data_IF_320327397599
#
_entry.id   IF_320327397599
#
_cell.length_a   1.000
_cell.length_b   1.000
_cell.length_c   1.000
_cell.angle_alpha   90.00
_cell.angle_beta   90.00
_cell.angle_gamma   90.00
#
_symmetry.space_group_name_H-M   'P 1'
#
loop_
_entity.id
_entity.type
_entity.pdbx_description
1 polymer ?
#
# COMPACT_ATOMS: atom_id res chain seq x y z
N UNK A 1 -3.83 -18.42 25.67
CA UNK A 1 -3.95 -18.18 24.31
C UNK A 1 -2.74 -18.33 23.78
N UNK A 2 -2.91 -19.22 22.64
CA UNK A 2 -1.46 -19.73 21.62
C UNK A 2 -1.41 -17.53 20.99
N UNK A 3 0.00 -17.62 20.67
CA UNK A 3 0.04 -16.00 20.23
C UNK A 3 0.01 -16.59 18.66
N UNK A 4 -0.39 -16.02 18.22
CA UNK A 4 -0.46 -16.27 16.75
C UNK A 4 0.61 -15.53 15.84
N UNK A 5 0.82 -14.00 16.30
CA UNK A 5 1.83 -13.26 16.25
C UNK A 5 2.76 -13.69 16.54
N UNK A 6 3.19 -14.75 17.71
CA UNK A 6 4.61 -15.25 17.46
C UNK A 6 4.89 -16.28 16.90
N UNK A 7 3.92 -17.17 16.29
CA UNK A 7 4.02 -18.07 15.58
C UNK A 7 4.60 -18.07 14.05
N UNK A 8 3.43 -16.58 13.64
CA UNK A 8 3.61 -15.98 12.42
C UNK A 8 5.27 -15.34 12.20
N UNK A 9 5.77 -14.66 13.52
CA UNK A 9 6.83 -13.67 13.27
C UNK A 9 8.21 -15.01 13.35
N UNK A 10 8.13 -16.55 13.59
CA UNK A 10 8.83 -16.98 13.47
C UNK A 10 8.92 -17.95 11.62
N UNK A 11 7.83 -17.56 11.12
CA UNK A 11 7.27 -17.78 9.64
C UNK A 11 8.05 -17.16 8.92
N UNK A 12 8.17 -15.80 9.30
CA UNK A 12 8.49 -14.28 8.51
C UNK A 12 9.64 -13.70 8.58
N UNK A 13 10.57 -14.24 9.60
CA UNK A 13 11.68 -13.52 10.01
C UNK A 13 12.78 -14.48 9.16
N UNK A 14 13.04 -15.12 8.07
CA UNK A 14 14.06 -15.68 7.83
C UNK A 14 14.77 -14.46 6.93
N UNK A 15 15.51 -13.79 7.47
CA UNK A 15 16.40 -12.83 6.32
C UNK A 15 15.44 -12.16 5.51
N UNK A 16 15.12 -10.95 5.22
CA UNK A 16 14.60 -9.91 4.35
C UNK A 16 15.92 -9.53 3.82
N UNK A 17 15.73 -9.54 2.62
CA UNK A 17 16.93 -8.95 1.65
C UNK A 17 18.57 -9.94 1.35
N UNK A 18 17.67 -10.65 1.43
CA UNK A 18 18.83 -11.68 1.14
C UNK A 18 20.41 -11.98 0.36
N UNK A 19 20.16 -10.78 -0.41
CA UNK A 19 21.74 -10.27 -1.41
C UNK A 19 21.87 -8.65 -1.48
N UNK A 20 21.63 -7.90 0.26
CA UNK A 20 22.22 -7.36 -0.03
C UNK A 20 21.11 -6.08 -1.09
N UNK A 21 21.91 -5.08 -1.46
CA UNK A 21 21.35 -3.56 -2.16
C UNK A 21 20.53 -3.27 -3.37
N UNK A 22 21.35 -4.39 -3.89
CA UNK A 22 20.82 -4.16 -5.52
C UNK A 22 22.08 -2.69 -6.40
N UNK A 23 21.40 -2.28 -7.43
CA UNK A 23 22.50 -1.51 -8.40
C UNK A 23 22.41 0.03 -7.49
N UNK A 24 22.68 0.82 -7.59
CA UNK A 24 22.79 1.89 -6.45
C UNK A 24 22.86 3.53 -7.79
N UNK A 25 22.75 2.46 -9.16
CA UNK A 25 22.66 4.07 -10.22
C UNK A 25 20.76 3.84 -10.32
N UNK A 26 19.88 2.52 -9.98
CA UNK A 26 18.70 2.27 -9.70
C UNK A 26 18.46 3.46 -9.29
N UNK A 27 19.03 4.06 -8.01
CA UNK A 27 18.03 4.88 -7.44
C UNK A 27 18.01 6.50 -7.76
N UNK A 28 18.73 6.84 -8.71
CA UNK A 28 19.07 8.24 -9.34
C UNK A 28 17.97 8.25 -10.58
N UNK A 29 17.65 7.37 -11.43
CA UNK A 29 16.26 7.17 -11.88
C UNK A 29 14.83 7.19 -11.64
N UNK A 30 14.23 6.04 -10.40
CA UNK A 30 13.32 6.34 -9.61
C UNK A 30 12.70 7.20 -9.53
N UNK A 31 13.32 8.86 -9.82
CA UNK A 31 12.82 10.31 -9.92
C UNK A 31 11.80 10.97 -10.92
N UNK A 32 12.11 10.19 -12.32
CA UNK A 32 11.27 10.58 -13.46
C UNK A 32 10.12 9.78 -14.48
N UNK A 33 9.36 10.31 -13.43
CA UNK A 33 7.80 10.13 -14.78
C UNK A 33 6.74 8.87 -14.89
N UNK A 34 5.85 9.75 -16.03
CA UNK A 34 4.68 9.04 -16.33
C UNK A 34 4.06 8.97 -17.53
N UNK A 35 2.91 8.07 -18.11
CA UNK A 35 1.51 7.10 -17.32
C UNK A 35 0.50 7.13 -18.38
N UNK A 36 0.60 5.48 -18.51
CA UNK A 36 -0.34 5.06 -19.45
C UNK A 36 -0.04 3.33 -19.41
N UNK A 37 -0.41 2.24 -19.96
CA UNK A 37 -2.22 1.94 -20.21
C UNK A 37 -2.97 0.64 -20.25
N UNK A 38 -3.89 0.43 -20.46
CA UNK A 38 -4.41 -0.62 -20.29
C UNK A 38 -5.76 -1.11 -21.43
N UNK A 39 -5.72 -3.02 -21.74
CA UNK A 39 -6.52 -3.93 -22.21
C UNK A 39 -7.50 -4.68 -21.18
N UNK A 40 -8.03 -5.10 -22.04
CA UNK A 40 -9.07 -6.36 -21.03
C UNK A 40 -9.00 -8.11 -21.80
N UNK A 41 -9.38 -8.70 -20.93
CA UNK A 41 -9.85 -10.16 -21.71
C UNK A 41 -11.06 -10.50 -20.43
N UNK A 42 -11.62 -11.74 -21.22
CA UNK A 42 -12.56 -12.05 -20.25
C UNK A 42 -12.51 -13.65 -19.80
N UNK A 43 -13.40 -13.85 -18.46
CA UNK A 43 -13.28 -15.27 -17.92
C UNK A 43 -14.08 -15.38 -17.50
N UNK A 44 -14.69 -16.96 -17.08
CA UNK A 44 -16.11 -17.31 -16.56
C UNK A 44 -16.24 -17.81 -14.96
N UNK A 45 -15.82 -16.83 -13.68
CA UNK A 45 -15.94 -16.38 -12.78
C UNK A 45 -16.71 -15.10 -12.15
N UNK A 46 -17.18 -15.40 -10.91
CA UNK A 46 -17.30 -14.48 -10.32
C UNK A 46 -16.36 -13.01 -10.19
N UNK A 47 -15.31 -13.13 -10.92
CA UNK A 47 -14.28 -11.69 -11.25
C UNK A 47 -13.70 -11.75 -12.36
N UNK A 48 -12.67 -10.70 -13.07
CA UNK A 48 -12.37 -10.84 -14.17
C UNK A 48 -11.05 -10.52 -13.71
N UNK A 49 -9.91 -11.73 -14.28
CA UNK A 49 -8.92 -11.52 -14.65
C UNK A 49 -8.31 -10.42 -15.25
N UNK A 50 -7.34 -9.25 -14.93
CA UNK A 50 -7.08 -8.74 -16.04
C UNK A 50 -5.80 -7.67 -15.85
N UNK A 51 -4.87 -7.33 -16.72
CA UNK A 51 -3.31 -7.27 -16.61
C UNK A 51 -3.40 -5.87 -17.85
N UNK A 52 -1.78 -5.48 -17.32
CA UNK A 52 -1.69 -4.34 -17.83
C UNK A 52 0.05 -4.30 -17.97
N UNK A 53 0.55 -3.50 -18.49
CA UNK A 53 2.03 -3.13 -18.66
C UNK A 53 2.23 -2.38 -17.93
N UNK A 54 3.07 -2.14 -16.31
CA UNK A 54 3.34 -1.25 -15.47
C UNK A 54 3.80 -0.01 -15.60
N UNK A 55 3.07 1.09 -15.27
CA UNK A 55 4.31 2.26 -15.78
C UNK A 55 5.38 2.50 -15.91
N UNK A 56 5.81 2.21 -14.68
CA UNK A 56 7.42 2.25 -14.30
C UNK A 56 8.05 1.41 -15.19
N UNK A 57 7.18 0.14 -15.77
CA UNK A 57 8.26 -0.57 -16.80
C UNK A 57 8.49 -0.07 -17.77
N UNK A 58 7.18 0.72 -18.41
CA UNK A 58 7.23 1.45 -19.57
C UNK A 58 8.72 2.42 -19.59
N UNK A 59 8.94 3.16 -19.06
CA UNK A 59 9.50 4.24 -18.28
C UNK A 59 11.16 4.02 -18.46
N UNK A 60 11.31 3.20 -17.22
CA UNK A 60 12.18 2.38 -16.56
C UNK A 60 12.39 0.90 -16.66
N UNK A 61 12.53 0.41 -17.61
CA UNK A 61 12.54 -1.06 -17.99
C UNK A 61 14.10 -1.94 -17.31
N UNK A 62 14.99 -1.15 -17.82
CA UNK A 62 16.37 -1.43 -16.80
C UNK A 62 15.78 -1.97 -14.88
N UNK A 63 15.20 -1.22 -14.51
CA UNK A 63 14.90 -0.63 -12.95
C UNK A 63 13.72 -2.09 -12.77
N UNK A 64 13.18 -2.51 -13.66
CA UNK A 64 11.65 -3.20 -13.59
C UNK A 64 12.03 -4.64 -13.97
N UNK A 65 12.24 -5.80 -13.28
CA UNK A 65 12.47 -7.25 -13.54
C UNK A 65 10.91 -7.41 -14.76
N UNK A 66 11.41 -8.13 -15.75
CA UNK A 66 10.49 -8.37 -16.82
C UNK A 66 9.31 -9.07 -16.11
N UNK A 67 9.35 -10.00 -14.87
CA UNK A 67 8.36 -10.53 -14.26
C UNK A 67 7.25 -9.94 -13.37
N UNK A 68 7.98 -8.62 -12.96
CA UNK A 68 7.38 -7.68 -12.55
C UNK A 68 6.94 -6.44 -13.26
N UNK A 69 6.90 -6.48 -14.27
CA UNK A 69 7.02 -5.48 -15.82
C UNK A 69 5.65 -5.58 -16.11
N UNK A 70 4.66 -6.70 -16.07
CA UNK A 70 3.18 -6.68 -16.08
C UNK A 70 2.75 -6.44 -14.72
N UNK A 71 1.60 -5.75 -14.52
CA UNK A 71 1.07 -5.61 -13.61
C UNK A 71 -0.77 -7.04 -13.27
N UNK A 72 -1.04 -7.69 -12.51
CA UNK A 72 -1.71 -8.55 -12.54
C UNK A 72 -2.88 -8.17 -11.63
N UNK A 73 -4.35 -8.09 -12.01
CA UNK A 73 -5.22 -7.89 -11.06
C UNK A 73 -6.69 -8.61 -11.37
N UNK A 74 -7.18 -9.00 -10.45
CA UNK A 74 -9.00 -9.53 -10.35
C UNK A 74 -9.27 -8.40 -9.89
N UNK A 75 -10.86 -8.05 -10.49
CA UNK A 75 -11.69 -6.93 -10.60
C UNK A 75 -13.41 -8.34 -9.84
N UNK A 76 -13.44 -8.07 -8.78
CA UNK A 76 -14.35 -8.71 -7.89
C UNK A 76 -15.75 -8.13 -8.05
N UNK A 77 -16.83 -7.93 -9.18
CA UNK A 77 -18.39 -7.55 -8.59
C UNK A 77 -19.29 -8.33 -8.51
N UNK A 78 -20.40 -7.72 -8.16
CA UNK A 78 -21.72 -8.02 -7.95
C UNK A 78 -22.44 -9.11 -9.38
N UNK A 79 -22.50 -9.95 -9.43
CA UNK A 79 -24.00 -10.37 -10.61
C UNK A 79 -24.98 -10.11 -10.34
N UNK A 80 -25.23 -8.87 -9.39
CA UNK A 80 -26.91 -8.24 -8.84
C UNK A 80 -27.13 -7.28 -9.44
N UNK A 81 -27.95 -7.13 -11.04
CA UNK A 81 -27.84 -6.52 -11.87
C UNK A 81 -29.14 -5.42 -11.49
N UNK A 82 -29.63 -5.17 -10.19
CA UNK A 82 -30.41 -4.59 -9.67
C UNK A 82 -29.54 -3.04 -9.48
N UNK A 83 -28.26 -3.18 -9.60
CA UNK A 83 -27.23 -2.03 -9.22
C UNK A 83 -26.25 -2.41 -11.01
N UNK A 84 -26.67 -0.68 -11.85
CA UNK A 84 -26.21 -0.72 -12.66
C UNK A 84 -24.70 -0.23 -12.22
N UNK A 85 -24.06 -0.74 -13.36
CA UNK A 85 -22.63 -0.92 -12.96
C UNK A 85 -22.11 0.68 -12.28
N UNK A 86 -22.54 1.88 -13.18
CA UNK A 86 -22.65 3.09 -12.87
C UNK A 86 -22.64 3.37 -11.41
N UNK A 87 -23.39 2.18 -10.57
CA UNK A 87 -23.79 2.67 -8.94
C UNK A 87 -22.97 1.51 -8.55
N UNK A 88 -21.72 1.04 -8.50
CA UNK A 88 -20.95 -0.02 -7.95
C UNK A 88 -20.01 0.90 -7.31
N UNK A 89 -19.56 1.34 -6.49
CA UNK A 89 -18.33 1.80 -5.56
C UNK A 89 -16.93 0.47 -5.89
N UNK A 90 -15.68 1.18 -5.89
CA UNK A 90 -14.78 -0.33 -6.00
C UNK A 90 -13.35 0.17 -5.35
N UNK A 91 -13.42 -0.56 -4.43
CA UNK A 91 -12.06 -0.67 -3.53
C UNK A 91 -10.92 -1.23 -3.74
N UNK A 92 -9.56 -0.39 -4.26
CA UNK A 92 -8.66 -1.23 -4.49
C UNK A 92 -8.00 -1.81 -3.23
N UNK A 93 -7.62 -2.96 -3.49
CA UNK A 93 -7.30 -3.86 -2.31
C UNK A 93 -5.60 -4.65 -2.45
N UNK A 94 -4.32 -3.59 -1.28
CA UNK A 94 -2.93 -4.23 -1.91
C UNK A 94 -3.01 -5.66 -1.08
N UNK A 95 -1.84 -6.40 -1.05
CA UNK A 95 -1.97 -7.64 -0.61
C UNK A 95 -0.77 -6.80 0.75
N UNK A 96 -0.69 -8.03 1.57
CA UNK A 96 -0.27 -8.02 2.60
C UNK A 96 1.12 -8.53 2.79
N UNK A 97 1.84 -8.62 3.78
CA UNK A 97 3.28 -9.37 3.42
C UNK A 97 2.49 -10.79 3.83
N UNK A 98 3.40 -12.03 2.67
CA UNK A 98 3.07 -13.35 2.61
C UNK A 98 1.20 -13.56 2.06
N UNK A 99 0.80 -12.51 1.12
CA UNK A 99 -0.44 -12.94 0.33
C UNK A 99 -0.33 -12.74 -1.25
N UNK A 100 0.45 -13.89 -1.57
CA UNK A 100 0.80 -14.25 -2.63
C UNK A 100 -0.45 -14.51 -3.53
N UNK A 101 -0.76 -14.18 -4.59
CA UNK A 101 -2.56 -14.52 -5.57
C UNK A 101 -3.25 -13.18 -4.97
N UNK A 102 -4.39 -13.83 -4.92
CA UNK A 102 -5.51 -13.03 -5.24
C UNK A 102 -6.44 -14.33 -4.17
N UNK A 103 -6.69 -15.63 -4.34
CA UNK A 103 -7.42 -16.28 -3.47
C UNK A 103 -8.05 -16.04 -2.29
N UNK A 104 -7.10 -15.91 -1.30
CA UNK A 104 -6.96 -15.42 0.08
C UNK A 104 -8.01 -14.41 0.61
N UNK A 105 -7.54 -12.87 -0.60
CA UNK A 105 -8.11 -11.46 -0.47
C UNK A 105 -9.71 -11.88 -1.20
N UNK A 106 -9.85 -12.66 -2.69
CA UNK A 106 -11.01 -13.01 -2.82
C UNK A 106 -11.86 -13.49 -1.93
N UNK A 107 -11.74 -14.84 -1.26
CA UNK A 107 -12.70 -15.20 -0.61
C UNK A 107 -12.95 -15.08 0.90
N UNK A 108 -12.03 -14.36 1.52
CA UNK A 108 -11.88 -13.97 3.03
C UNK A 108 -12.06 -11.71 2.92
N UNK A 109 -12.28 -11.50 1.45
CA UNK A 109 -12.47 -10.07 1.61
C UNK A 109 -13.25 -9.88 0.36
N UNK A 110 -13.65 -9.86 -0.61
CA UNK A 110 -13.80 -9.13 -1.79
C UNK A 110 -15.51 -9.74 -1.64
N UNK A 111 -15.46 -11.37 -1.81
CA UNK A 111 -17.04 -11.76 -1.65
C UNK A 111 -17.99 -11.20 -1.06
N UNK A 112 -17.30 -11.29 1.02
CA UNK A 112 -18.22 -10.92 1.93
C UNK A 112 -18.27 -9.18 1.44
N UNK A 113 -17.37 -8.30 1.58
CA UNK A 113 -17.32 -7.39 0.96
C UNK A 113 -19.10 -6.81 0.16
N UNK A 114 -18.35 -7.12 -0.86
CA UNK A 114 -19.80 -6.84 -2.16
C UNK A 114 -20.99 -8.18 -1.86
N UNK A 115 -21.24 -8.86 -1.12
CA UNK A 115 -22.23 -9.40 -0.47
C UNK A 115 -22.88 -8.39 0.44
N UNK A 116 -22.37 -7.73 1.54
CA UNK A 116 -22.63 -6.75 2.73
C UNK A 116 -23.03 -5.53 1.85
N UNK A 117 -22.37 -5.00 1.22
CA UNK A 117 -22.52 -3.75 0.52
C UNK A 117 -22.26 -3.70 -0.72
N UNK A 118 -22.72 -2.57 -1.28
CA UNK A 118 -22.53 -2.36 -3.10
C UNK A 118 -21.07 -1.78 -3.21
N UNK A 119 -20.31 -2.21 -2.80
CA UNK A 119 -18.45 -2.13 -2.82
C UNK A 119 -17.93 -3.40 -3.73
N UNK A 120 -17.49 -3.13 -4.90
CA UNK A 120 -16.77 -3.90 -5.89
C UNK A 120 -15.33 -4.06 -5.07
N UNK A 121 -14.31 -5.33 -5.67
CA UNK A 121 -13.13 -5.08 -5.28
C UNK A 121 -11.95 -5.26 -6.40
N UNK A 122 -11.09 -4.45 -6.86
CA UNK A 122 -9.96 -4.80 -7.59
C UNK A 122 -8.90 -5.25 -6.58
N UNK A 123 -8.21 -6.53 -6.74
CA UNK A 123 -7.25 -7.23 -6.22
C UNK A 123 -6.20 -7.03 -6.50
N UNK A 124 -5.38 -6.47 -6.55
CA UNK A 124 -3.57 -5.93 -7.27
C UNK A 124 -2.88 -6.98 -6.89
N UNK A 125 -1.97 -7.57 -7.48
CA UNK A 125 -1.14 -8.46 -7.08
C UNK A 125 0.60 -7.64 -6.76
N UNK A 126 0.45 -7.37 -5.79
CA UNK A 126 2.17 -6.74 -5.93
C UNK A 126 3.33 -6.92 -6.77
N UNK A 127 4.23 -6.26 -6.77
CA UNK A 127 5.89 -6.24 -7.41
C UNK A 127 6.07 -7.88 -6.27
N UNK A 128 6.88 -8.99 -7.16
CA UNK A 128 7.28 -9.63 -6.37
C UNK A 128 6.42 -10.87 -5.83
N UNK A 129 5.21 -10.35 -5.66
CA UNK A 129 4.04 -11.33 -5.24
C UNK A 129 3.31 -12.37 -6.44
N UNK A 130 3.22 -13.67 -6.46
CA UNK A 130 2.22 -14.60 -6.78
C UNK A 130 3.08 -14.57 -8.01
N UNK A 131 2.45 -14.07 -9.33
CA UNK A 131 2.83 -14.42 -10.62
C UNK A 131 4.14 -13.21 -11.31
N UNK A 132 4.53 -12.20 -10.48
CA UNK A 132 5.43 -11.31 -10.38
C UNK A 132 6.57 -12.07 -9.84
N UNK A 133 6.39 -12.84 -9.31
CA UNK A 133 7.67 -13.30 -8.41
C UNK A 133 8.80 -13.84 -8.84
N UNK A 134 10.35 -13.13 -8.83
CA UNK A 134 11.63 -13.95 -9.27
C UNK A 134 11.53 -15.46 -9.03
N UNK A 135 12.16 -16.43 -10.10
CA UNK A 135 11.93 -17.63 -9.44
C UNK A 135 13.07 -18.37 -8.72
N UNK A 136 13.86 -17.73 -8.46
CA UNK A 136 14.77 -17.67 -7.50
C UNK A 136 14.74 -16.57 -5.95
N UNK A 137 13.69 -15.63 -5.96
CA UNK A 137 12.98 -15.78 -4.97
C UNK A 137 12.02 -16.31 -3.49
N UNK A 138 12.43 -16.81 -2.51
CA UNK A 138 11.80 -17.01 -1.50
C UNK A 138 10.75 -16.71 -0.78
N UNK A 139 9.84 -17.52 -0.87
CA UNK A 139 8.57 -16.62 -0.57
C UNK A 139 8.42 -15.60 -0.46
N UNK A 140 7.94 -14.25 0.36
CA UNK A 140 7.95 -12.87 0.25
C UNK A 140 9.36 -12.11 0.59
N UNK A 141 10.17 -13.22 0.58
CA UNK A 141 11.46 -12.11 1.17
C UNK A 141 12.46 -11.72 0.02
N UNK A 142 12.04 -10.25 -0.25
CA UNK A 142 12.73 -9.73 -1.46
C UNK A 142 14.24 -9.99 -1.68
N UNK A 143 14.89 -10.12 -2.70
CA UNK A 143 16.40 -10.35 -3.04
C UNK A 143 17.03 -9.01 -2.44
N UNK A 144 16.49 -8.13 -2.98
CA UNK A 144 17.41 -6.50 -2.41
C UNK A 144 16.27 -5.38 -1.80
N UNK A 145 17.22 -5.16 -1.11
CA UNK A 145 16.43 -3.69 -0.70
C UNK A 145 15.81 -2.73 -1.09
N UNK A 146 16.23 -2.32 -2.61
CA UNK A 146 15.81 -2.08 -4.12
C UNK A 146 14.40 -2.13 -4.09
N UNK A 147 14.39 -3.36 -4.34
CA UNK A 147 13.25 -4.43 -4.45
C UNK A 147 11.58 -3.22 -3.85
N UNK A 148 12.36 -3.14 -2.70
CA UNK A 148 10.80 -2.73 -1.17
C UNK A 148 10.39 -1.12 -2.19
N UNK A 149 11.65 -0.44 -2.59
CA UNK A 149 11.30 0.91 -3.80
C UNK A 149 10.61 0.66 -4.71
N UNK A 150 11.09 0.04 -5.30
CA UNK A 150 10.52 -0.52 -6.88
C UNK A 150 9.20 -0.83 -6.24
N UNK A 151 9.25 -1.85 -5.50
CA UNK A 151 7.82 -2.18 -5.16
C UNK A 151 6.90 -0.73 -4.69
N UNK A 152 7.12 0.16 -4.03
CA UNK A 152 6.16 0.70 -3.66
C UNK A 152 5.86 1.52 -5.21
N UNK A 153 6.92 2.31 -5.63
CA UNK A 153 6.66 3.18 -6.47
C UNK A 153 6.10 2.71 -7.94
N UNK A 154 6.16 1.33 -7.99
CA UNK A 154 5.54 0.45 -9.07
C UNK A 154 3.88 0.20 -8.85
N UNK A 155 3.36 0.22 -7.37
CA UNK A 155 2.05 0.18 -6.81
C UNK A 155 1.17 1.49 -6.94
N UNK A 156 2.51 2.51 -6.38
CA UNK A 156 1.76 3.89 -6.43
C UNK A 156 1.23 4.46 -7.71
N UNK A 157 1.72 4.13 -9.29
CA UNK A 157 1.93 4.13 -10.37
C UNK A 157 0.77 3.62 -11.04
N UNK A 158 0.61 1.90 -10.81
CA UNK A 158 -0.38 1.40 -11.32
C UNK A 158 -1.38 1.34 -10.55
N UNK A 159 -1.72 2.00 -9.45
CA UNK A 159 -2.95 2.38 -8.61
C UNK A 159 -3.23 3.90 -9.31
N UNK A 160 -2.48 4.26 -9.46
CA UNK A 160 -3.17 6.11 -9.78
C UNK A 160 -3.44 5.68 -11.54
N UNK A 161 -3.00 4.54 -12.25
CA UNK A 161 -3.57 4.65 -13.63
C UNK A 161 -4.72 3.35 -13.46
N UNK A 162 -5.30 2.83 -12.49
CA UNK A 162 -6.15 1.83 -12.04
C UNK A 162 -7.60 2.95 -11.73
N UNK A 163 -7.19 3.89 -10.88
CA UNK A 163 -7.89 5.47 -10.41
C UNK A 163 -8.74 5.89 -11.95
N UNK A 164 -7.99 6.43 -12.27
CA UNK A 164 -8.22 6.86 -13.72
C UNK A 164 -8.92 5.96 -14.54
N UNK A 165 -8.53 5.05 -14.53
CA UNK A 165 -9.66 3.57 -15.21
C UNK A 165 -11.12 3.14 -14.79
N UNK A 166 -11.20 3.55 -13.75
CA UNK A 166 -12.51 3.56 -12.80
C UNK A 166 -13.29 4.84 -12.87
N UNK A 167 -12.79 5.83 -13.04
CA UNK A 167 -13.39 7.13 -13.33
C UNK A 167 -13.65 6.78 -14.78
N UNK A 168 -12.98 6.94 -16.00
CA UNK A 168 -13.43 6.62 -17.06
C UNK A 168 -13.98 5.51 -17.72
N UNK A 169 -13.93 4.26 -16.36
CA UNK A 169 -15.55 3.32 -16.93
C UNK A 169 -16.32 3.80 -15.76
N UNK A 170 -16.67 4.97 -15.08
CA UNK A 170 -18.21 5.60 -14.74
C UNK A 170 -18.68 5.17 -13.24
N UNK A 171 -17.17 4.74 -12.66
CA UNK A 171 -17.48 3.58 -11.61
C UNK A 171 -17.53 4.67 -10.27
N UNK A 172 -18.43 4.80 -9.25
CA UNK A 172 -18.78 6.13 -8.30
C UNK A 172 -17.84 6.73 -7.71
N UNK A 173 -16.89 5.94 -6.70
CA UNK A 173 -15.94 6.56 -6.00
C UNK A 173 -15.00 5.07 -5.93
N UNK A 174 -13.99 5.39 -5.46
CA UNK A 174 -12.39 4.82 -5.59
C UNK A 174 -11.92 4.25 -4.59
N UNK A 175 -12.00 3.03 -3.27
CA UNK A 175 -11.94 3.21 -1.81
C UNK A 175 -10.29 2.36 -1.92
N UNK A 176 -9.15 3.03 -1.61
CA UNK A 176 -8.00 2.81 -1.70
C UNK A 176 -7.86 1.81 0.20
N UNK A 177 -7.30 0.38 0.15
CA UNK A 177 -7.19 -0.28 1.35
C UNK A 177 -6.40 -1.20 1.46
N UNK A 178 -5.51 -1.47 2.54
CA UNK A 178 -4.42 -2.18 2.69
C UNK A 178 -4.09 -2.70 4.44
N UNK A 179 -3.70 -3.82 4.18
CA UNK A 179 -3.21 -4.30 5.44
C UNK A 179 -1.39 -4.72 6.25
N UNK A 180 -1.12 -3.78 6.73
CA UNK A 180 0.59 -4.06 7.48
C UNK A 180 1.33 -3.51 5.96
N UNK A 181 1.81 -4.02 5.07
CA UNK A 181 2.55 -3.58 4.33
C UNK A 181 2.04 -2.94 3.14
N UNK A 182 0.49 -3.38 2.71
CA UNK A 182 -0.57 -2.71 1.79
C UNK A 182 -0.75 -1.64 2.27
N UNK A 183 -1.54 -1.72 3.64
CA UNK A 183 -1.86 -0.32 4.21
C UNK A 183 -0.56 0.70 4.30
N UNK A 184 0.57 0.55 4.43
CA UNK A 184 1.65 1.34 3.70
C UNK A 184 1.95 1.70 2.53
N UNK A 185 1.64 0.84 1.62
CA UNK A 185 1.23 1.36 0.29
C UNK A 185 0.36 2.14 -0.40
N UNK A 186 -1.51 1.81 0.41
CA UNK A 186 -2.01 2.38 0.28
C UNK A 186 -1.89 4.14 0.72
N UNK A 187 -0.89 4.33 1.91
CA UNK A 187 -0.99 5.71 2.34
C UNK A 187 0.08 5.86 1.18
N UNK A 188 0.88 5.57 0.36
CA UNK A 188 1.89 6.01 -0.30
C UNK A 188 0.99 6.66 -1.50
N UNK A 189 0.33 5.54 -2.19
CA UNK A 189 -0.61 6.34 -3.06
C UNK A 189 -1.76 6.77 -2.86
N UNK A 190 -2.40 7.17 -1.84
CA UNK A 190 -3.32 8.25 -1.16
C UNK A 190 -2.11 9.71 -1.56
N UNK A 191 -0.88 9.89 -0.96
CA UNK A 191 -0.21 10.78 -1.25
C UNK A 191 -0.75 11.93 -2.46
N UNK A 192 -0.50 10.81 -3.58
CA UNK A 192 -0.18 11.22 -4.89
C UNK A 192 -1.72 11.33 -5.68
N UNK A 193 -2.93 11.28 -5.13
CA UNK A 193 -4.18 11.04 -5.20
C UNK A 193 -5.17 12.66 -4.64
N UNK A 194 -5.87 13.48 -5.61
CA UNK A 194 -5.80 13.15 -7.09
C UNK A 194 -4.59 13.82 -8.42
N UNK A 195 -3.65 14.71 -7.77
CA UNK A 195 -2.81 14.70 -8.23
C UNK A 195 -1.71 14.37 -8.35
N UNK A 196 -1.63 13.86 -10.05
CA UNK A 196 -0.25 12.64 -9.93
C UNK A 196 1.16 14.36 -10.48
N UNK A 197 2.08 14.82 -9.08
CA UNK A 197 2.68 15.90 -9.52
C UNK A 197 3.70 16.00 -10.38
N UNK A 198 3.23 16.34 -11.25
CA UNK A 198 4.36 16.70 -12.40
C UNK A 198 5.62 17.72 -12.01
N UNK A 199 5.41 18.57 -10.57
CA UNK A 199 6.29 19.27 -9.66
C UNK A 199 7.26 18.89 -8.15
N UNK A 200 6.85 18.18 -7.65
CA UNK A 200 6.80 17.51 -6.28
C UNK A 200 7.84 16.44 -6.16
N UNK A 201 8.30 15.66 -7.23
CA UNK A 201 9.43 14.85 -7.63
C UNK A 201 10.73 15.53 -7.64
N UNK A 202 10.79 16.93 -7.82
CA UNK A 202 11.91 17.51 -8.04
C UNK A 202 12.91 18.20 -7.07
N UNK A 203 11.66 18.76 -5.95
CA UNK A 203 11.98 18.93 -4.72
C UNK A 203 12.30 18.07 -3.44
N UNK A 204 12.50 16.70 -3.75
CA UNK A 204 12.92 16.00 -2.71
C UNK A 204 14.40 16.29 -2.29
N UNK A 205 14.15 16.29 -0.76
CA UNK A 205 15.27 16.40 0.07
C UNK A 205 16.13 15.18 0.26
N UNK A 206 15.22 14.01 -0.05
CA UNK A 206 15.92 12.56 -0.31
C UNK A 206 17.51 13.01 -1.20
N UNK A 207 17.09 13.22 -2.59
CA UNK A 207 18.00 13.45 -3.43
C UNK A 207 18.90 14.17 -3.07
N UNK A 208 18.83 14.84 -2.91
CA UNK A 208 19.99 16.50 -2.11
C UNK A 208 20.64 15.76 -0.85
N UNK A 209 19.96 15.19 0.07
CA UNK A 209 20.59 14.15 1.37
C UNK A 209 21.55 12.85 0.97
N UNK A 210 21.09 12.33 -0.32
CA UNK A 210 21.85 10.96 0.06
C UNK A 210 23.19 11.47 -1.56
N UNK A 211 22.80 12.76 -2.13
CA UNK A 211 24.13 13.19 -2.81
C UNK A 211 25.12 13.96 -1.84
N UNK A 212 24.91 14.27 -1.10
CA UNK A 212 25.49 15.60 -0.16
C UNK A 212 25.99 14.08 1.07
N UNK A 213 25.59 12.81 1.55
CA UNK A 213 26.32 12.02 2.27
C UNK A 213 27.33 11.15 1.09
N UNK A 214 26.90 10.91 0.08
CA UNK A 214 27.84 10.58 -1.09
C UNK A 214 29.21 11.62 -1.59
N UNK A 215 28.81 12.69 -1.35
CA UNK A 215 29.96 13.92 -1.72
C UNK A 215 31.02 13.94 0.12
N UNK A 216 30.35 13.90 0.96
CA UNK A 216 30.75 14.01 2.39
C UNK A 216 31.38 12.89 2.03
N UNK A 217 31.14 11.66 2.19
CA UNK A 217 31.96 10.53 1.79
C UNK A 217 33.35 10.23 1.46
N UNK A 218 33.01 10.95 -0.09
CA UNK A 218 34.68 11.11 -1.32
C UNK A 218 35.35 12.25 -0.34
N UNK A 219 34.52 12.97 0.42
CA UNK A 219 35.97 13.96 1.46
C UNK A 219 36.57 13.56 2.47
N UNK A 220 35.55 12.33 3.00
CA UNK A 220 36.22 11.66 4.44
C UNK A 220 37.08 10.81 4.67
N UNK A 221 37.14 10.21 3.08
CA UNK A 221 38.21 9.10 2.95
C UNK A 221 39.50 9.44 2.74
N UNK A 222 39.79 11.28 3.34
CA UNK A 222 41.29 11.62 4.25
C UNK A 222 41.22 11.47 5.50
N UNK A 223 40.15 11.22 5.89
CA UNK A 223 39.88 11.52 7.24
C UNK A 223 39.68 10.32 8.21
N UNK A 224 40.46 9.78 9.33
CA UNK A 224 40.34 8.66 10.36
C UNK A 224 38.87 8.45 10.96
N UNK A 225 37.65 9.19 10.88
CA UNK A 225 36.46 9.37 10.92
C UNK A 225 35.70 7.78 11.24
N UNK A 226 35.69 7.03 12.50
CA UNK A 226 35.33 5.72 12.56
C UNK A 226 33.77 5.52 12.01
N UNK A 227 33.17 5.46 11.08
CA UNK A 227 31.85 5.32 10.67
C UNK A 227 31.46 4.04 11.10
N UNK A 228 30.26 4.04 11.92
CA UNK A 228 29.89 2.77 12.93
C UNK A 228 28.99 1.25 12.60
N UNK A 229 28.47 2.11 11.53
CA UNK A 229 28.04 0.65 10.63
C UNK A 229 27.45 1.38 9.20
N UNK A 230 28.68 1.52 8.20
CA UNK A 230 27.74 2.33 6.97
C UNK A 230 26.78 1.75 6.14
N UNK A 231 26.25 0.52 6.59
CA UNK A 231 25.33 -0.11 5.83
C UNK A 231 23.74 -0.10 6.84
N UNK A 232 23.98 0.22 8.10
CA UNK A 232 22.88 0.27 8.68
C UNK A 232 22.46 2.30 8.57
N UNK A 233 23.72 2.88 8.68
CA UNK A 233 23.30 4.65 8.14
C UNK A 233 22.90 4.51 6.63
N UNK A 234 23.17 3.94 5.44
CA UNK A 234 22.76 3.98 4.75
C UNK A 234 21.06 3.22 4.66
N UNK A 235 20.83 1.78 5.14
CA UNK A 235 19.94 1.43 5.99
C UNK A 235 18.82 2.61 6.32
N UNK A 236 19.46 3.38 7.93
CA UNK A 236 18.38 4.35 7.98
C UNK A 236 17.86 5.30 7.35
N UNK A 237 18.84 5.92 6.53
CA UNK A 237 18.71 7.58 5.36
C UNK A 237 17.44 6.76 4.75
N UNK A 238 17.85 5.52 3.68
CA UNK A 238 17.03 5.30 2.56
C UNK A 238 15.56 5.25 3.32
N UNK A 239 15.34 4.46 4.42
CA UNK A 239 14.03 3.82 4.84
C UNK A 239 13.22 5.05 5.78
N UNK A 240 14.11 5.84 6.65
CA UNK A 240 13.29 7.37 7.22
C UNK A 240 12.60 8.26 5.71
N UNK A 241 14.09 8.19 4.80
CA UNK A 241 13.61 8.97 3.60
C UNK A 241 12.32 8.31 2.63
N UNK A 242 12.43 7.23 2.02
CA UNK A 242 11.63 6.67 1.40
C UNK A 242 10.14 5.68 2.02
N UNK A 243 9.88 5.53 3.09
CA UNK A 243 9.01 5.06 3.90
C UNK A 243 8.55 6.41 5.41
N UNK A 244 9.07 6.94 5.57
CA UNK A 244 8.16 8.15 6.27
C UNK A 244 7.23 8.76 5.61
N UNK A 245 5.77 8.88 6.13
CA UNK A 245 5.19 9.78 4.99
C UNK A 245 4.76 10.75 5.17
N UNK A 246 5.88 11.27 6.38
CA UNK A 246 6.31 13.13 6.33
C UNK A 246 6.84 13.83 5.12
N UNK A 247 8.01 12.56 4.67
CA UNK A 247 8.17 13.36 3.53
C UNK A 247 7.41 13.72 2.25
N UNK A 248 6.39 13.05 1.73
CA UNK A 248 5.03 12.58 1.47
C UNK A 248 4.39 14.05 1.15
N UNK A 249 3.97 14.39 -0.10
CA UNK A 249 2.85 15.89 0.32
C UNK A 249 1.68 15.36 0.32
N UNK A 250 1.07 16.64 1.36
CA UNK A 250 -0.15 16.08 1.92
C UNK A 250 -1.20 15.40 0.50
N UNK A 251 -2.08 14.48 0.80
CA UNK A 251 -3.15 14.51 -0.13
C UNK A 251 -4.46 16.33 0.43
N UNK A 252 -5.26 16.33 -1.28
CA UNK A 252 -6.21 17.50 -1.01
C UNK A 252 -7.42 16.80 0.18
N UNK A 253 -7.18 17.99 1.35
CA UNK A 253 -8.22 17.95 2.74
C UNK A 253 -9.22 17.58 2.35
N UNK A 254 -9.84 17.40 1.51
CA UNK A 254 -11.43 16.54 1.78
C UNK A 254 -11.06 15.06 1.20
N UNK A 255 -9.97 14.93 0.68
CA UNK A 255 -9.57 13.25 0.77
C UNK A 255 -9.04 12.56 2.39
N UNK A 256 -8.55 13.71 2.94
CA UNK A 256 -8.03 13.55 4.86
C UNK A 256 -9.18 13.49 5.45
N UNK A 257 -10.15 14.42 5.12
CA UNK A 257 -11.29 14.27 5.94
C UNK A 257 -11.83 12.95 6.33
N UNK A 258 -12.11 12.49 5.09
CA UNK A 258 -12.53 10.80 4.59
C UNK A 258 -11.96 9.86 4.76
N UNK A 259 -10.50 9.97 4.94
CA UNK A 259 -9.44 8.89 5.34
C UNK A 259 -9.57 8.21 6.78
N UNK A 260 -9.44 7.16 7.38
CA UNK A 260 -9.60 6.20 8.13
C UNK A 260 -8.45 5.52 8.17
N UNK A 261 -7.20 5.98 9.47
CA UNK A 261 -6.43 4.60 9.92
C UNK A 261 -7.00 3.98 10.74
N UNK A 262 -6.24 2.95 10.44
CA UNK A 262 -6.81 2.19 11.81
C UNK A 262 -5.68 1.01 12.72
N UNK A 263 -4.97 1.05 13.47
CA UNK A 263 -4.24 0.91 14.42
C UNK A 263 -4.64 -0.11 15.45
N UNK A 264 -3.73 -1.13 15.66
CA UNK A 264 -3.83 -1.76 16.60
C UNK A 264 -3.21 -1.88 18.33
N UNK A 265 -3.57 -2.07 19.05
CA UNK A 265 -2.70 -1.02 20.69
C UNK A 265 -2.10 -2.02 21.11
N UNK A 266 -1.86 -3.62 20.92
CA UNK A 266 -0.83 -4.46 21.14
C UNK A 266 -0.07 -5.17 20.19
N UNK A 267 -0.24 -4.05 18.90
CA UNK A 267 0.98 -4.50 17.70
C UNK A 267 2.26 -4.60 17.84
N UNK A 268 2.59 -6.43 17.63
CA UNK A 268 4.28 -6.74 18.01
C UNK A 268 5.09 -6.36 16.40
N UNK A 269 4.39 -5.52 15.59
CA UNK A 269 4.88 -5.15 14.34
C UNK A 269 4.87 -4.11 13.94
N UNK A 270 4.42 -3.21 14.00
CA UNK A 270 4.28 -1.75 13.76
C UNK A 270 4.29 -1.17 15.05
N UNK A 271 5.32 -1.05 15.54
CA UNK A 271 5.67 -0.07 17.06
C UNK A 271 5.54 1.07 16.75
N UNK A 272 4.82 1.99 17.85
CA UNK A 272 4.64 3.11 17.56
C UNK A 272 5.32 3.80 18.41
N UNK A 273 6.20 3.81 19.40
CA UNK A 273 7.23 4.72 20.08
C UNK A 273 8.30 5.42 19.35
N UNK A 274 8.46 6.30 18.95
CA UNK A 274 9.44 6.80 18.19
C UNK A 274 8.69 7.33 16.78
N UNK A 275 7.68 7.20 16.12
CA UNK A 275 7.04 7.31 15.13
C UNK A 275 6.29 8.81 15.51
N UNK A 276 5.87 9.40 14.89
CA UNK A 276 5.03 10.47 14.38
C UNK A 276 3.66 9.80 14.54
N UNK A 277 2.84 10.71 15.25
CA UNK A 277 1.06 10.43 15.34
C UNK A 277 0.55 10.59 14.07
N UNK A 278 -0.10 10.02 13.83
CA UNK A 278 -0.86 10.27 12.14
C UNK A 278 -1.40 11.34 11.79
N UNK A 279 -2.08 12.23 13.27
CA UNK A 279 -2.68 13.44 12.77
C UNK A 279 -1.73 14.70 12.67
N UNK A 280 -0.45 14.28 13.11
CA UNK A 280 0.36 14.98 12.47
C UNK A 280 0.71 15.30 10.81
N UNK A 281 1.26 14.00 10.60
CA UNK A 281 0.83 13.44 9.35
C UNK A 281 0.14 13.97 8.46
N UNK A 282 -1.30 13.62 8.67
CA UNK A 282 -2.20 14.75 8.12
C UNK A 282 -3.44 14.80 9.03
N UNK A 283 -3.27 15.97 9.23
CA UNK A 283 -4.48 16.79 10.55
C UNK A 283 -5.60 16.41 9.68
N UNK A 284 -6.37 15.93 10.64
CA UNK A 284 -7.87 15.76 10.50
C UNK A 284 -8.32 14.50 10.24
N UNK A 285 -7.25 13.59 9.91
CA UNK A 285 -7.52 12.10 9.56
C UNK A 285 -8.28 11.46 11.20
N UNK A 286 -9.21 10.67 10.62
CA UNK A 286 -9.38 9.67 11.74
C UNK A 286 -8.65 8.21 12.12
N UNK A 287 -8.47 8.42 13.54
CA UNK A 287 -7.82 7.30 13.58
C UNK A 287 -8.73 6.31 14.09
N UNK A 288 -8.41 5.35 14.10
CA UNK A 288 -9.51 4.00 15.33
C UNK A 288 -8.51 2.86 15.73
N UNK A 289 -7.96 2.79 17.20
CA UNK A 289 -7.39 1.82 17.74
C UNK A 289 -8.87 1.01 17.30
N UNK A 290 -7.61 -0.10 18.22
CA UNK A 290 -8.46 -1.75 18.20
C UNK A 290 -7.78 -2.92 19.03
N UNK A 291 -8.12 -3.28 20.18
CA UNK A 291 -7.51 -3.96 20.71
C UNK A 291 -7.01 -5.20 20.52
N UNK A 292 -6.19 -5.65 19.50
CA UNK A 292 -5.42 -6.20 19.25
C UNK A 292 -4.39 -6.66 18.97
N UNK A 293 -3.48 -7.40 18.61
CA UNK A 293 -2.33 -7.55 17.80
C UNK A 293 -2.65 -7.95 16.13
N UNK A 294 -1.27 -7.97 15.69
CA UNK A 294 -1.31 -7.44 14.23
C UNK A 294 -1.91 -8.30 13.39
N UNK A 295 -1.34 -9.57 13.52
CA UNK A 295 -2.24 -11.17 12.95
C UNK A 295 -3.22 -11.20 13.75
N UNK A 296 -3.62 -11.30 14.67
CA UNK A 296 -5.31 -11.09 15.22
C UNK A 296 -6.27 -10.23 14.68
N UNK A 297 -5.88 -9.22 14.59
CA UNK A 297 -6.41 -8.11 13.95
C UNK A 297 -6.97 -8.32 12.60
N UNK A 298 -5.87 -8.66 11.75
CA UNK A 298 -6.30 -9.44 10.40
C UNK A 298 -7.22 -10.77 10.45
N UNK A 299 -6.92 -11.44 11.15
CA UNK A 299 -7.55 -13.00 10.84
C UNK A 299 -8.87 -12.02 11.53
N UNK A 300 -9.14 -11.15 12.58
CA UNK A 300 -11.15 -11.87 13.31
C UNK A 300 -11.23 -10.46 13.58
N UNK A 301 -10.71 -9.46 12.36
CA UNK A 301 -11.34 -7.76 12.51
C UNK A 301 -12.38 -7.70 10.80
N UNK A 302 -12.20 -8.69 10.10
CA UNK A 302 -12.58 -8.01 9.05
C UNK A 302 -13.99 -7.75 8.50
N UNK A 303 -14.93 -8.33 9.45
CA UNK A 303 -16.25 -7.07 9.73
C UNK A 303 -15.79 -5.75 9.70
N UNK A 304 -14.82 -5.38 11.01
CA UNK A 304 -14.44 -4.18 11.40
C UNK A 304 -14.37 -3.30 9.88
N UNK A 305 -13.18 -4.35 9.38
CA UNK A 305 -12.83 -3.25 8.02
C UNK A 305 -13.41 -3.05 6.77
N UNK A 306 -14.54 -4.06 6.80
CA UNK A 306 -15.23 -4.03 5.50
C UNK A 306 -16.47 -2.95 6.25
N UNK A 307 -17.02 -2.57 7.07
CA UNK A 307 -17.80 -1.81 7.73
C UNK A 307 -16.64 -0.28 7.84
N UNK A 308 -15.60 -0.15 7.91
CA UNK A 308 -15.06 0.77 7.77
C UNK A 308 -15.06 1.34 6.47
N UNK A 309 -14.86 0.78 5.37
CA UNK A 309 -15.10 0.72 4.17
C UNK A 309 -16.40 1.08 3.59
N UNK A 310 -17.46 0.48 4.13
CA UNK A 310 -18.77 0.79 3.86
C UNK A 310 -19.08 2.20 4.65
N UNK A 311 -18.61 2.63 5.89
CA UNK A 311 -18.81 4.55 5.99
C UNK A 311 -17.79 5.23 5.14
N UNK A 312 -16.91 4.75 4.73
CA UNK A 312 -15.99 5.68 3.70
C UNK A 312 -16.95 6.29 2.80
N UNK A 313 -17.35 5.40 1.65
CA UNK A 313 -18.64 5.23 0.84
C UNK A 313 -19.62 5.95 1.28
N UNK A 314 -20.29 6.05 2.27
CA UNK A 314 -21.44 6.81 3.22
C UNK A 314 -21.40 8.02 3.35
N UNK A 315 -19.81 8.59 3.56
CA UNK A 315 -19.26 10.06 3.98
C UNK A 315 -19.33 10.72 2.22
N UNK A 316 -19.15 9.65 0.90
CA UNK A 316 -18.80 10.48 0.38
C UNK A 316 -19.96 10.16 -0.69
N UNK A 317 -20.44 9.17 -1.05
CA UNK A 317 -21.81 9.21 -1.08
C UNK A 317 -23.16 8.94 -0.20
N UNK A 318 -23.79 9.83 0.35
CA UNK A 318 -24.67 9.63 1.56
C UNK A 318 -25.98 9.07 0.73
N UNK A 319 -26.85 9.31 -0.45
CA UNK A 319 -27.93 8.57 -0.77
C UNK A 319 -27.49 7.24 -0.99
N UNK A 320 -26.02 6.92 -0.81
CA UNK A 320 -25.95 5.16 -1.14
C UNK A 320 -26.47 4.20 -0.15
N UNK A 321 -27.78 3.51 -0.73
CA UNK A 321 -28.15 2.32 0.23
C UNK A 321 -27.59 1.28 0.54
N UNK A 322 -26.81 1.45 1.78
CA UNK A 322 -25.98 -0.04 2.25
C UNK A 322 -26.92 -0.72 2.16
N UNK A 323 -26.94 -2.46 2.29
CA UNK A 323 -27.75 -3.75 2.22
C UNK A 323 -27.88 -4.03 3.64
N UNK A 324 -26.90 -3.52 4.48
CA UNK A 324 -27.58 -3.61 6.15
C UNK A 324 -27.17 -2.68 7.03
N UNK A 325 -27.85 -2.37 7.89
CA UNK A 325 -27.82 -0.64 8.75
C UNK A 325 -25.97 -0.94 9.18
N UNK A 326 -25.47 0.37 9.64
CA UNK A 326 -24.45 -0.17 10.22
C UNK A 326 -24.43 -0.09 12.05
N UNK A 327 -23.76 -1.74 12.11
CA UNK A 327 -23.69 -2.07 13.22
C UNK A 327 -21.93 -1.45 13.82
N UNK A 328 -22.26 -0.34 14.70
CA UNK A 328 -21.57 0.31 15.03
C UNK A 328 -21.13 -0.22 16.38
N UNK A 329 -20.53 -1.53 16.31
CA UNK A 329 -19.40 -1.66 18.20
C UNK A 329 -19.24 -0.55 18.17
N UNK A 330 -19.21 -0.24 19.41
CA UNK A 330 -18.79 0.85 20.49
C UNK A 330 -17.23 0.66 20.62
N UNK A 331 -16.47 0.78 19.75
CA UNK A 331 -14.86 0.45 20.34
C UNK A 331 -14.24 1.63 20.87
N UNK A 332 -14.40 1.35 22.20
CA UNK A 332 -13.44 3.07 23.03
C UNK A 332 -12.14 3.48 22.25
N UNK A 333 -12.77 5.02 22.02
CA UNK A 333 -11.59 5.93 22.10
C UNK A 333 -11.12 6.23 23.16
N UNK A 334 -9.97 4.92 23.92
CA UNK A 334 -8.66 5.91 24.39
C UNK A 334 -7.61 6.34 23.67
N UNK A 335 -8.29 7.65 23.56
CA UNK A 335 -7.24 8.89 23.57
C UNK A 335 -6.02 8.37 24.67
N UNK A 336 -4.96 8.55 24.04
CA UNK A 336 -3.72 8.15 24.90
C UNK A 336 -3.56 9.50 25.99
N UNK A 337 -3.70 9.24 27.17
CA UNK A 337 -3.07 10.75 27.75
C UNK A 337 -1.55 10.53 27.66
N UNK A 338 -1.37 12.21 27.38
CA UNK A 338 0.07 13.23 27.07
C UNK A 338 0.95 12.07 28.76
N UNK A 339 2.11 12.02 27.91
CA UNK A 339 2.68 11.23 29.04
C UNK A 339 4.12 11.47 28.89
#
# INVERSE_FOLDING_TARGET
MMNFDNLFRCFILTQSSVRGWGNPFHLQEIFTYRREKIGKQKGNQNYINAQFRSPLANYLPHLVPSQVATAHFQLVLSRDHRFGIDSISIRICYAGTGDHGFSGRRLFTAVPLINQYPIGSILLENPYYGLRKPSDQSRSSLLYVTNLYIMGEVLVLETLMLLHWCQKMKLTSAILHGFSLGGHMTSLAFTKWPDLPSRQFYENKASQTFYDYLRERNRSIDSNKIVLNLIKDMMRLLMDEFTSLCNYSRSVQSNISNAIFIACTHDGYALRDGIPHMNDVWPGIHIRYIPHGHVNAFLFNQLGFHHTAAKMLQRQEPNVKLKKHLIISPIFVTTPKNS
#
